data_IF_586393933447
#
_entry.id   IF_586393933447
#
_cell.length_a   1.000
_cell.length_b   1.000
_cell.length_c   1.000
_cell.angle_alpha   90.00
_cell.angle_beta   90.00
_cell.angle_gamma   90.00
#
_symmetry.space_group_name_H-M   'P 1'
#
loop_
_entity.id
_entity.type
_entity.pdbx_description
1 polymer ?
#
# COMPACT_ATOMS: atom_id res chain seq x y z
N UNK A 1 -22.78 47.05 -5.84
CA UNK A 1 -21.86 48.44 -5.89
C UNK A 1 -20.47 47.68 -5.53
N UNK A 2 -20.25 48.40 -7.06
CA UNK A 2 -18.37 48.19 -6.84
C UNK A 2 -17.68 49.53 -6.83
N UNK A 3 -16.54 49.18 -6.12
CA UNK A 3 -15.50 50.05 -5.96
C UNK A 3 -14.42 50.06 -6.61
N UNK A 4 -14.10 50.34 -8.12
CA UNK A 4 -12.47 50.72 -8.61
C UNK A 4 -11.54 52.29 -7.94
N UNK A 5 -10.55 51.90 -8.64
CA UNK A 5 -10.10 53.38 -8.52
C UNK A 5 -8.81 53.23 -7.68
N UNK A 6 -7.75 53.63 -7.65
CA UNK A 6 -6.82 53.89 -9.27
C UNK A 6 -6.01 55.06 -8.56
N UNK A 7 -4.59 54.29 -9.40
CA UNK A 7 -3.68 55.23 -9.91
C UNK A 7 -2.42 55.81 -8.95
N UNK A 8 -1.16 55.93 -9.03
CA UNK A 8 -0.52 56.18 -9.99
C UNK A 8 1.21 55.99 -9.73
N UNK A 9 2.34 55.64 -10.73
CA UNK A 9 3.71 56.37 -10.05
C UNK A 9 4.02 57.52 -10.47
N UNK A 10 5.70 57.70 -9.82
CA UNK A 10 6.07 58.47 -10.76
C UNK A 10 7.45 58.73 -9.72
N UNK A 11 8.74 57.69 -9.55
CA UNK A 11 9.98 58.20 -10.71
C UNK A 11 10.89 59.73 -10.03
N UNK A 12 12.23 59.44 -9.50
CA UNK A 12 13.29 60.15 -9.89
C UNK A 12 14.50 60.48 -8.72
N UNK A 13 15.23 59.94 -9.07
CA UNK A 13 16.93 59.77 -8.63
C UNK A 13 17.13 62.00 -8.57
N UNK A 14 17.88 62.71 -7.91
CA UNK A 14 19.96 62.53 -8.41
C UNK A 14 19.81 63.70 -7.56
N UNK A 15 21.12 63.11 -6.97
CA UNK A 15 22.43 64.02 -6.64
C UNK A 15 22.59 65.12 -5.87
N UNK A 16 23.64 65.40 -4.99
CA UNK A 16 24.60 66.73 -4.91
C UNK A 16 25.18 67.05 -3.64
N UNK A 17 26.37 66.16 -3.13
CA UNK A 17 27.32 67.02 -3.25
C UNK A 17 28.18 67.70 -2.05
N UNK A 18 29.41 67.40 -1.32
CA UNK A 18 29.91 68.76 -0.95
C UNK A 18 31.36 68.08 0.30
N UNK A 19 32.75 67.98 -0.69
CA UNK A 19 33.88 68.06 0.28
C UNK A 19 34.46 69.60 0.02
N UNK A 20 35.71 69.59 0.73
CA UNK A 20 37.20 69.14 0.93
C UNK A 20 37.70 69.58 2.12
N UNK A 21 38.86 68.98 2.31
CA UNK A 21 40.15 69.06 2.42
C UNK A 21 41.16 68.31 2.52
N UNK A 22 42.34 67.97 2.03
CA UNK A 22 43.51 67.94 1.45
C UNK A 22 44.94 67.45 2.82
N UNK A 23 45.10 66.86 3.28
CA UNK A 23 47.10 66.82 2.64
C UNK A 23 47.81 65.90 2.87
N UNK A 24 48.67 66.26 2.29
CA UNK A 24 50.31 65.32 1.51
C UNK A 24 50.73 64.06 2.49
N UNK A 25 51.28 62.83 1.49
CA UNK A 25 52.19 62.01 1.86
C UNK A 25 53.35 61.69 1.53
N UNK A 26 54.24 61.13 2.10
CA UNK A 26 55.57 60.49 1.65
C UNK A 26 55.95 59.00 1.03
N UNK A 27 56.23 58.44 0.51
CA UNK A 27 56.80 57.20 -0.12
C UNK A 27 56.96 55.69 0.40
N UNK A 28 56.44 54.97 -0.14
CA UNK A 28 56.64 53.32 0.65
C UNK A 28 57.88 52.71 0.18
N UNK A 29 58.44 51.62 0.91
CA UNK A 29 59.39 50.46 1.00
C UNK A 29 59.04 49.00 -0.17
N UNK A 30 59.75 48.46 -0.31
CA UNK A 30 59.12 47.45 -1.00
C UNK A 30 58.75 46.43 -0.81
N UNK A 31 58.03 45.48 -1.58
CA UNK A 31 57.08 44.58 -1.28
C UNK A 31 57.68 43.37 -1.15
N UNK A 32 57.11 42.88 0.00
CA UNK A 32 57.17 41.74 0.94
C UNK A 32 55.94 40.75 0.45
N UNK A 33 56.22 39.64 -0.59
CA UNK A 33 55.22 38.60 -0.90
C UNK A 33 54.55 37.75 0.43
N UNK A 34 53.48 38.06 1.27
CA UNK A 34 53.49 36.84 2.52
C UNK A 34 51.62 36.59 1.25
N UNK A 35 51.85 35.09 1.45
CA UNK A 35 51.15 34.40 0.84
C UNK A 35 49.67 34.35 1.30
N UNK A 36 48.56 34.92 1.21
CA UNK A 36 47.37 35.01 1.56
C UNK A 36 46.97 33.06 1.93
N UNK A 37 46.74 33.37 2.97
CA UNK A 37 46.16 31.87 3.33
C UNK A 37 44.74 32.03 3.53
N UNK A 38 43.41 32.52 3.13
CA UNK A 38 42.47 32.23 3.45
C UNK A 38 42.01 30.80 3.33
N UNK A 39 41.33 30.30 4.34
CA UNK A 39 41.22 29.18 4.89
C UNK A 39 40.06 29.50 6.09
N UNK A 40 38.64 30.88 5.45
CA UNK A 40 37.82 30.68 6.36
C UNK A 40 36.42 29.99 6.09
N UNK A 41 36.67 28.67 6.52
CA UNK A 41 35.79 27.70 6.11
C UNK A 41 34.64 28.47 7.31
N UNK A 42 33.25 28.80 6.91
CA UNK A 42 32.43 28.84 7.93
C UNK A 42 31.94 27.35 8.69
N UNK A 43 32.29 27.76 10.22
CA UNK A 43 31.84 26.64 11.18
C UNK A 43 30.76 25.66 11.14
N UNK A 44 30.70 24.78 11.39
CA UNK A 44 29.88 23.67 10.91
C UNK A 44 28.72 23.91 12.02
N UNK A 45 27.54 24.33 11.32
CA UNK A 45 26.02 24.79 12.17
C UNK A 45 26.08 23.97 12.91
N UNK A 46 26.02 24.47 14.30
CA UNK A 46 25.50 23.84 15.68
C UNK A 46 24.41 23.50 15.17
N UNK A 47 23.60 22.37 15.58
CA UNK A 47 22.92 22.04 15.80
C UNK A 47 21.68 22.10 15.96
N UNK A 48 20.01 22.42 15.83
CA UNK A 48 19.49 23.36 16.05
C UNK A 48 18.69 22.73 17.95
N UNK A 49 18.86 23.49 18.59
CA UNK A 49 18.27 23.28 19.62
C UNK A 49 17.21 22.30 20.09
N UNK A 50 16.75 21.36 19.92
CA UNK A 50 16.07 20.80 19.57
C UNK A 50 15.97 19.49 18.79
N UNK A 51 16.98 19.34 18.16
CA UNK A 51 17.05 18.18 17.52
C UNK A 51 17.73 16.94 18.37
N UNK A 52 16.89 15.57 18.52
CA UNK A 52 17.69 14.30 19.70
C UNK A 52 19.05 13.87 18.54
N UNK A 53 19.97 13.92 19.59
CA UNK A 53 21.19 13.53 18.81
C UNK A 53 20.83 12.17 17.98
N UNK A 54 19.77 11.03 18.09
CA UNK A 54 19.29 10.18 17.38
C UNK A 54 18.99 10.45 15.65
N UNK A 55 18.14 11.91 15.64
CA UNK A 55 17.85 12.33 14.50
C UNK A 55 18.75 12.99 13.29
N UNK A 56 19.79 13.05 14.08
CA UNK A 56 21.46 13.63 13.42
C UNK A 56 21.81 12.01 13.19
N UNK A 57 21.81 11.25 13.53
CA UNK A 57 22.83 9.68 13.04
C UNK A 57 22.46 9.37 11.91
N UNK A 58 23.98 8.51 11.18
CA UNK A 58 23.89 8.65 9.54
C UNK A 58 22.64 7.21 9.64
N UNK A 59 21.89 6.86 8.62
CA UNK A 59 21.17 5.58 8.04
C UNK A 59 21.83 4.27 8.80
N UNK A 60 23.43 4.15 8.15
CA UNK A 60 23.98 2.62 8.74
C UNK A 60 23.99 2.79 10.50
N UNK A 61 24.37 3.64 10.75
CA UNK A 61 24.54 3.44 12.35
C UNK A 61 23.02 3.45 13.37
N UNK A 62 22.07 4.32 12.82
CA UNK A 62 20.45 3.89 12.98
C UNK A 62 19.62 2.52 13.06
N UNK A 63 20.29 1.96 11.53
CA UNK A 63 19.57 0.87 10.95
C UNK A 63 20.17 -0.77 11.87
N UNK A 64 21.72 -0.30 12.28
CA UNK A 64 21.94 -1.22 13.56
C UNK A 64 21.64 -1.08 14.64
N UNK A 65 21.27 -0.09 15.00
CA UNK A 65 20.80 0.47 16.58
C UNK A 65 19.11 -0.52 16.59
N UNK A 66 18.92 -0.10 15.64
CA UNK A 66 17.52 -0.41 15.20
C UNK A 66 17.34 -1.57 15.42
N UNK A 67 17.86 -2.66 14.86
CA UNK A 67 18.24 -4.28 14.25
C UNK A 67 18.23 -4.65 15.45
N UNK A 68 19.73 -4.05 16.43
CA UNK A 68 19.99 -4.57 17.99
C UNK A 68 18.73 -4.32 19.17
N UNK A 69 17.74 -3.36 18.75
CA UNK A 69 17.31 -2.85 19.84
C UNK A 69 15.86 -3.40 19.70
N UNK A 70 15.73 -3.84 18.40
CA UNK A 70 14.32 -4.43 18.39
C UNK A 70 12.72 -3.96 18.49
N UNK A 71 13.27 -2.26 18.72
CA UNK A 71 12.15 -1.25 19.16
C UNK A 71 11.22 -0.38 17.85
N UNK A 72 10.40 -1.00 17.97
CA UNK A 72 8.82 -0.55 16.58
C UNK A 72 9.22 0.79 17.02
N UNK A 73 9.19 1.47 17.38
CA UNK A 73 9.00 2.75 17.58
C UNK A 73 9.88 3.85 17.30
N UNK A 74 11.56 3.37 17.03
CA UNK A 74 12.81 3.99 16.55
C UNK A 74 12.30 4.56 15.28
N UNK A 75 12.09 3.44 14.13
CA UNK A 75 11.84 4.44 12.88
C UNK A 75 10.44 5.72 13.12
N UNK A 76 9.76 5.13 14.06
CA UNK A 76 8.70 6.09 14.38
C UNK A 76 9.25 7.91 14.34
N UNK A 77 10.13 7.44 15.36
CA UNK A 77 11.14 8.85 16.34
C UNK A 77 11.93 9.57 15.00
N UNK A 78 12.59 8.77 13.91
CA UNK A 78 13.89 9.18 13.15
C UNK A 78 12.90 9.78 12.05
N UNK A 79 12.89 10.85 11.44
CA UNK A 79 12.23 10.97 10.16
C UNK A 79 13.39 11.05 9.17
N UNK A 80 14.80 10.96 9.31
CA UNK A 80 15.96 10.03 8.39
C UNK A 80 15.33 8.77 8.07
N UNK A 81 15.14 7.51 9.03
CA UNK A 81 14.82 6.23 8.85
C UNK A 81 13.38 6.52 8.40
N UNK A 82 12.48 7.05 8.67
CA UNK A 82 10.98 6.76 8.13
C UNK A 82 11.36 7.31 6.53
N UNK A 83 11.82 8.42 6.41
CA UNK A 83 11.77 8.32 4.49
C UNK A 83 12.63 7.70 4.05
N UNK A 84 13.61 7.08 4.26
CA UNK A 84 14.56 5.99 4.00
C UNK A 84 13.95 5.01 3.83
N UNK A 85 12.71 4.27 4.40
CA UNK A 85 12.20 3.26 4.46
C UNK A 85 11.41 3.58 3.57
N UNK A 86 10.27 4.91 3.41
CA UNK A 86 9.32 4.72 2.44
C UNK A 86 9.31 4.85 1.25
N UNK A 87 10.85 5.46 0.67
CA UNK A 87 11.54 5.60 -0.28
C UNK A 87 11.22 4.81 -1.41
N UNK A 88 11.54 3.06 -0.77
CA UNK A 88 11.59 2.03 -1.18
C UNK A 88 12.38 1.42 -2.12
N UNK A 89 13.80 2.17 -2.60
CA UNK A 89 14.75 2.29 -3.41
C UNK A 89 15.96 1.60 -2.85
N UNK A 90 16.03 1.70 -1.78
CA UNK A 90 17.84 1.04 -1.10
C UNK A 90 17.76 0.52 0.19
N UNK A 91 16.42 0.36 0.79
CA UNK A 91 16.24 -0.54 2.48
C UNK A 91 16.38 -1.24 2.26
N UNK A 92 17.57 -2.24 3.28
CA UNK A 92 17.20 -3.60 3.35
C UNK A 92 16.33 -4.27 3.84
N UNK A 93 15.75 -5.38 3.17
CA UNK A 93 14.80 -6.03 2.92
C UNK A 93 14.69 -6.74 4.59
N UNK A 94 15.39 -7.12 5.25
CA UNK A 94 15.91 -7.53 6.90
C UNK A 94 15.41 -6.64 7.47
N UNK A 95 15.53 -5.41 7.53
CA UNK A 95 15.35 -4.00 8.59
C UNK A 95 13.37 -3.86 7.99
N UNK A 96 12.99 -3.96 6.80
CA UNK A 96 11.83 -3.61 6.50
C UNK A 96 11.05 -5.27 7.37
N UNK A 97 11.63 -6.25 7.28
CA UNK A 97 10.93 -7.28 7.69
C UNK A 97 10.80 -7.49 9.50
N UNK A 98 12.10 -6.40 10.30
CA UNK A 98 12.27 -6.49 11.75
C UNK A 98 11.25 -5.06 11.75
N UNK A 99 11.09 -4.84 11.23
CA UNK A 99 10.11 -3.11 11.44
C UNK A 99 8.66 -4.08 11.32
N UNK A 100 8.18 -4.69 10.56
CA UNK A 100 7.06 -5.51 10.56
C UNK A 100 6.77 -6.20 11.84
N UNK A 101 7.80 -6.72 12.23
CA UNK A 101 7.42 -7.77 12.93
C UNK A 101 7.92 -7.23 14.14
N UNK A 102 8.37 -6.26 14.81
CA UNK A 102 8.54 -5.65 15.92
C UNK A 102 6.87 -4.61 16.40
N UNK A 103 6.09 -4.43 15.65
CA UNK A 103 4.57 -4.44 15.59
C UNK A 103 3.94 -4.94 15.66
N UNK A 104 4.13 -6.66 15.38
CA UNK A 104 3.19 -7.88 15.83
C UNK A 104 3.01 -8.83 17.28
N UNK A 105 4.05 -8.04 18.18
CA UNK A 105 4.28 -8.45 19.45
C UNK A 105 4.54 -10.21 19.21
N UNK A 106 4.64 -10.81 20.83
CA UNK A 106 4.90 -11.93 20.75
C UNK A 106 3.01 -12.45 21.68
N UNK A 107 2.87 -12.74 19.93
CA UNK A 107 0.93 -13.35 20.22
C UNK A 107 0.95 -14.60 19.10
N UNK A 108 -0.02 -15.27 19.25
CA UNK A 108 -0.70 -16.28 18.87
C UNK A 108 -0.79 -16.72 17.31
N UNK A 109 -1.03 -15.25 16.83
CA UNK A 109 -1.20 -15.39 15.24
C UNK A 109 -0.09 -14.32 14.67
N UNK A 110 0.92 -14.90 14.34
CA UNK A 110 2.28 -14.38 14.22
C UNK A 110 1.74 -13.60 12.53
N UNK A 111 1.41 -14.62 11.88
CA UNK A 111 0.94 -14.28 10.19
C UNK A 111 -0.21 -13.73 9.81
N UNK A 112 -0.95 -13.46 10.61
CA UNK A 112 -2.23 -12.94 11.06
C UNK A 112 -2.09 -11.23 11.17
N UNK A 113 -1.34 -10.93 12.09
CA UNK A 113 -0.64 -9.54 12.32
C UNK A 113 -0.03 -9.00 11.68
N UNK A 114 1.04 -9.86 10.95
CA UNK A 114 2.04 -9.34 9.89
C UNK A 114 1.57 -8.70 8.64
N UNK A 115 0.70 -9.49 8.22
CA UNK A 115 -0.37 -9.53 6.81
C UNK A 115 -0.73 -7.72 7.11
N UNK A 116 -2.11 -8.12 8.83
CA UNK A 116 -2.72 -6.91 8.76
C UNK A 116 -1.67 -5.32 9.30
N UNK A 117 -0.09 -5.66 9.95
CA UNK A 117 0.44 -4.46 10.15
C UNK A 117 1.92 -3.92 8.89
N UNK A 118 1.56 -5.07 7.92
CA UNK A 118 2.82 -4.83 6.79
C UNK A 118 1.77 -4.02 5.96
N UNK A 119 0.03 -4.86 5.61
CA UNK A 119 -0.24 -4.59 4.27
C UNK A 119 -0.59 -2.86 3.64
N UNK A 120 -0.48 -2.79 4.48
CA UNK A 120 -1.25 -0.95 4.60
C UNK A 120 0.60 0.04 4.33
N UNK A 121 1.42 -0.65 4.22
CA UNK A 121 2.66 0.31 4.20
C UNK A 121 3.32 -0.24 3.08
N UNK A 122 4.11 1.31 2.24
CA UNK A 122 4.73 1.01 1.05
C UNK A 122 6.59 -0.28 1.23
N UNK A 123 6.51 -0.65 2.24
CA UNK A 123 7.50 -1.38 2.74
C UNK A 123 7.37 -3.07 2.53
N UNK A 124 5.70 -3.00 2.41
CA UNK A 124 5.43 -4.51 2.42
C UNK A 124 5.30 -5.16 0.61
N UNK A 125 6.16 -5.71 0.80
CA UNK A 125 6.22 -6.33 -0.96
C UNK A 125 6.91 -7.70 -1.00
N UNK A 126 6.73 -8.23 -1.98
CA UNK A 126 6.94 -9.76 -2.26
C UNK A 126 8.47 -10.21 -1.49
N UNK A 127 9.31 -9.49 -1.84
CA UNK A 127 10.66 -9.81 -1.27
C UNK A 127 10.59 -9.87 0.74
N UNK A 128 9.78 -9.07 1.17
CA UNK A 128 9.35 -9.24 2.64
C UNK A 128 8.37 -10.45 2.92
N UNK A 129 7.78 -10.63 2.35
CA UNK A 129 6.76 -11.72 2.19
C UNK A 129 7.54 -13.03 2.06
N UNK A 130 8.49 -13.04 1.24
CA UNK A 130 9.32 -14.29 1.15
C UNK A 130 10.56 -14.40 1.97
N UNK A 131 11.10 -13.10 2.39
CA UNK A 131 12.19 -13.10 3.79
C UNK A 131 11.40 -13.81 4.47
N UNK A 132 9.91 -13.10 5.13
CA UNK A 132 9.84 -13.77 6.39
C UNK A 132 9.09 -15.07 6.43
N UNK A 133 8.45 -15.88 5.18
CA UNK A 133 8.45 -17.03 5.01
C UNK A 133 10.00 -18.05 5.30
N UNK A 134 11.03 -17.53 4.88
CA UNK A 134 12.86 -18.00 4.98
C UNK A 134 12.87 -17.96 6.55
N UNK A 135 12.52 -17.01 7.29
CA UNK A 135 13.51 -16.38 8.85
C UNK A 135 12.30 -16.81 9.84
N UNK A 136 10.77 -16.55 9.54
CA UNK A 136 10.04 -17.07 10.45
C UNK A 136 9.13 -18.48 10.31
N UNK A 137 8.35 -18.98 9.21
CA UNK A 137 7.93 -20.40 9.34
C UNK A 137 8.84 -21.10 8.72
N UNK A 138 10.40 -20.92 8.07
CA UNK A 138 11.21 -22.07 8.40
C UNK A 138 11.59 -22.81 9.44
N UNK A 139 11.95 -21.88 10.10
CA UNK A 139 12.70 -22.40 11.69
C UNK A 139 11.79 -23.41 12.29
N UNK A 140 10.08 -23.15 12.31
CA UNK A 140 9.56 -24.49 13.00
C UNK A 140 9.42 -25.60 12.02
N UNK A 141 9.76 -25.64 10.67
CA UNK A 141 9.90 -27.18 9.96
C UNK A 141 11.13 -27.52 9.99
N UNK A 142 12.23 -27.44 10.69
CA UNK A 142 13.26 -27.58 11.01
C UNK A 142 14.05 -28.04 12.01
N UNK A 143 12.89 -28.28 13.39
CA UNK A 143 13.89 -28.40 14.66
C UNK A 143 13.54 -29.74 15.48
N UNK A 144 11.95 -30.40 14.13
CA UNK A 144 11.96 -31.98 14.82
C UNK A 144 12.12 -32.67 13.32
N UNK A 145 13.07 -31.99 12.54
CA UNK A 145 13.60 -32.76 11.25
C UNK A 145 14.69 -33.24 11.54
N UNK A 146 16.00 -33.88 12.27
CA UNK A 146 17.17 -34.19 12.44
C UNK A 146 16.94 -35.73 12.52
N UNK A 147 15.83 -36.34 12.67
CA UNK A 147 15.89 -37.61 11.75
C UNK A 147 15.22 -38.13 10.91
N UNK A 148 16.05 -38.15 9.76
CA UNK A 148 15.40 -38.83 8.92
C UNK A 148 14.57 -37.62 7.24
N UNK A 149 15.62 -37.08 6.95
CA UNK A 149 15.03 -36.73 5.18
C UNK A 149 14.14 -36.28 4.53
N UNK A 150 13.95 -34.90 4.53
CA UNK A 150 13.67 -33.86 3.39
C UNK A 150 12.43 -33.12 4.11
N UNK A 151 11.83 -31.94 3.96
CA UNK A 151 11.21 -30.96 4.17
C UNK A 151 9.95 -30.68 2.98
N UNK A 152 8.91 -30.74 3.36
CA UNK A 152 8.29 -30.82 2.89
C UNK A 152 7.48 -29.14 2.56
N UNK A 153 7.20 -28.82 1.40
CA UNK A 153 6.79 -27.70 1.43
C UNK A 153 5.51 -26.70 1.80
N UNK A 154 5.49 -25.71 2.17
CA UNK A 154 4.59 -24.55 3.11
C UNK A 154 3.19 -25.24 2.31
N UNK A 155 2.42 -25.71 2.89
CA UNK A 155 0.72 -26.21 3.08
C UNK A 155 1.18 -27.79 2.46
N UNK A 156 1.68 -28.49 3.20
CA UNK A 156 1.70 -30.17 3.21
C UNK A 156 1.73 -30.76 4.95
N UNK A 157 0.61 -31.72 5.03
CA UNK A 157 0.40 -32.52 5.71
C UNK A 157 1.81 -32.32 6.66
N UNK A 158 1.70 -32.27 8.11
CA UNK A 158 2.98 -32.77 8.66
C UNK A 158 2.01 -34.51 9.66
N UNK A 159 2.77 -35.53 9.31
CA UNK A 159 2.67 -36.55 9.52
C UNK A 159 2.66 -36.77 11.34
N UNK A 160 1.71 -37.13 12.00
CA UNK A 160 2.15 -37.52 13.57
C UNK A 160 1.02 -38.52 13.76
N UNK A 161 1.47 -39.57 13.99
CA UNK A 161 0.90 -40.78 14.32
C UNK A 161 -0.41 -40.80 14.72
N UNK A 162 -1.48 -41.27 13.94
CA UNK A 162 -3.02 -41.37 14.11
C UNK A 162 -3.60 -39.78 14.24
N UNK A 163 -3.75 -39.67 12.75
CA UNK A 163 -4.90 -38.39 12.46
C UNK A 163 -4.45 -37.71 11.54
N UNK A 164 -5.00 -37.55 10.27
CA UNK A 164 -4.65 -36.15 9.72
C UNK A 164 -5.42 -34.89 10.25
N UNK A 165 -4.57 -34.05 10.36
CA UNK A 165 -4.94 -32.70 11.11
C UNK A 165 -5.09 -32.39 9.54
N UNK A 166 -6.12 -31.80 9.61
CA UNK A 166 -6.45 -30.66 8.45
C UNK A 166 -5.95 -29.05 8.63
N UNK A 167 -4.71 -28.80 8.48
CA UNK A 167 -4.13 -27.57 9.04
C UNK A 167 -5.09 -26.91 7.59
N UNK A 168 -6.23 -26.09 8.52
CA UNK A 168 -7.11 -24.54 7.48
C UNK A 168 -5.90 -23.99 6.79
N UNK A 169 -6.33 -23.98 6.13
CA UNK A 169 -5.37 -22.82 4.77
C UNK A 169 -5.00 -21.03 5.61
N UNK A 170 -4.08 -20.33 5.98
CA UNK A 170 -3.95 -18.93 6.49
C UNK A 170 -5.27 -18.69 5.60
N UNK A 171 -5.58 -17.74 6.46
CA UNK A 171 -7.14 -16.26 5.87
C UNK A 171 -6.05 -15.35 5.44
N UNK A 172 -6.54 -14.61 4.64
CA UNK A 172 -6.20 -13.11 4.10
C UNK A 172 -7.54 -12.18 4.71
N UNK A 173 -6.86 -11.38 6.05
CA UNK A 173 -7.35 -10.46 6.52
C UNK A 173 -8.63 -9.99 5.43
N UNK A 174 -10.22 -9.64 5.48
CA UNK A 174 -10.70 -9.31 4.73
C UNK A 174 -10.45 -8.07 4.73
N UNK A 175 -10.33 -7.47 5.71
CA UNK A 175 -9.85 -5.82 6.11
C UNK A 175 -9.13 -5.15 5.49
N UNK A 176 -8.02 -6.42 4.45
CA UNK A 176 -7.11 -5.98 3.89
C UNK A 176 -7.77 -5.53 1.95
N UNK A 177 -8.69 -6.10 1.76
CA UNK A 177 -8.98 -5.14 0.76
C UNK A 177 -10.18 -3.98 0.26
N UNK A 178 -9.62 -3.48 2.05
CA UNK A 178 -10.27 -1.63 2.53
C UNK A 178 -9.01 -0.91 1.97
N UNK A 179 -8.09 -1.21 1.65
CA UNK A 179 -6.67 -0.59 0.91
C UNK A 179 -7.01 0.58 -0.14
N UNK A 180 -6.61 1.59 -0.16
CA UNK A 180 -6.87 3.05 -0.76
C UNK A 180 -6.20 2.65 -2.13
N UNK A 181 -5.04 1.80 -2.02
CA UNK A 181 -4.12 1.56 -3.14
C UNK A 181 -3.87 0.26 -3.52
N UNK A 182 -5.52 -0.53 -3.45
CA UNK A 182 -5.42 -2.11 -3.69
C UNK A 182 -4.62 -2.64 -5.35
N UNK A 183 -5.08 -1.24 -6.21
CA UNK A 183 -4.42 -1.92 -7.70
C UNK A 183 -2.98 -2.05 -6.82
N UNK A 184 -2.02 -1.30 -6.30
CA UNK A 184 -0.87 -1.62 -6.18
C UNK A 184 -0.08 -3.03 -5.47
N UNK A 185 -1.19 -3.36 -4.70
CA UNK A 185 -1.12 -4.70 -3.75
C UNK A 185 -1.31 -5.91 -4.66
N UNK A 186 -1.59 -6.33 -6.30
CA UNK A 186 -2.37 -6.96 -6.56
C UNK A 186 -1.30 -7.99 -6.78
N UNK A 187 0.03 -7.50 -7.31
CA UNK A 187 1.06 -8.31 -7.10
C UNK A 187 1.10 -9.25 -6.01
N UNK A 188 1.40 -8.68 -4.88
CA UNK A 188 1.59 -9.41 -3.39
C UNK A 188 -0.05 -9.77 -3.26
N UNK A 189 -1.32 -9.43 -3.19
CA UNK A 189 -2.35 -10.54 -3.39
C UNK A 189 -2.20 -11.77 -4.11
N UNK A 190 -1.53 -11.74 -5.02
CA UNK A 190 -1.41 -12.44 -6.30
C UNK A 190 -0.07 -13.82 -5.34
N UNK A 191 0.97 -13.53 -5.14
CA UNK A 191 1.84 -14.02 -3.99
C UNK A 191 1.44 -14.41 -3.11
N UNK A 192 0.22 -14.12 -2.32
CA UNK A 192 -0.37 -14.91 -1.21
C UNK A 192 -1.28 -15.65 -1.53
N UNK A 193 -1.85 -15.48 -2.18
CA UNK A 193 -2.79 -16.27 -3.16
C UNK A 193 -2.42 -18.14 -3.93
N UNK A 194 -1.13 -17.85 -4.33
CA UNK A 194 -0.17 -18.63 -4.74
C UNK A 194 0.61 -19.74 -3.73
N UNK A 195 0.29 -19.09 -2.68
CA UNK A 195 0.92 -19.66 -0.67
C UNK A 195 -0.31 -20.10 -0.42
N UNK A 196 -1.57 -20.75 -0.62
CA UNK A 196 -2.73 -21.05 -0.59
C UNK A 196 -3.53 -20.25 0.47
N UNK A 197 -3.41 -18.96 0.98
CA UNK A 197 -3.88 -18.03 1.57
C UNK A 197 -5.39 -18.29 0.79
N UNK A 198 -5.81 -18.50 1.51
CA UNK A 198 -7.77 -18.53 1.35
C UNK A 198 -8.80 -16.74 1.76
N UNK A 199 -9.28 -16.59 1.19
CA UNK A 199 -10.06 -15.90 1.56
C UNK A 199 -11.54 -15.96 2.21
N UNK A 200 -12.03 -14.87 3.32
CA UNK A 200 -13.09 -15.30 3.45
C UNK A 200 -15.00 -16.10 2.33
N UNK A 201 -15.37 -16.62 2.59
CA UNK A 201 -16.03 -17.23 1.54
C UNK A 201 -17.72 -16.80 2.13
N UNK A 202 -18.03 -15.46 2.76
CA UNK A 202 -19.24 -15.05 3.41
C UNK A 202 -18.92 -13.35 2.93
N UNK A 203 -18.06 -13.36 3.33
CA UNK A 203 -17.15 -11.84 2.99
C UNK A 203 -17.41 -11.29 1.31
N UNK A 204 -18.32 -10.48 0.88
CA UNK A 204 -18.35 -10.20 -0.50
C UNK A 204 -17.27 -8.96 -0.38
N UNK A 205 -16.44 -8.08 0.54
CA UNK A 205 -15.99 -7.27 0.14
C UNK A 205 -14.09 -7.14 -0.46
N UNK A 206 -13.61 -8.25 -0.23
CA UNK A 206 -12.83 -8.77 -1.36
C UNK A 206 -13.03 -8.40 -2.46
N UNK A 207 -13.78 -9.36 -2.96
CA UNK A 207 -14.29 -9.24 -4.61
C UNK A 207 -15.14 -8.68 -5.17
N UNK A 208 -15.86 -7.44 -4.08
CA UNK A 208 -16.71 -6.14 -4.61
C UNK A 208 -15.63 -5.35 -4.20
N UNK A 209 -14.82 -5.00 -3.88
CA UNK A 209 -13.56 -3.90 -3.97
C UNK A 209 -12.80 -3.96 -4.69
N UNK A 210 -12.65 -5.43 -5.72
CA UNK A 210 -11.86 -5.18 -6.39
C UNK A 210 -12.52 -4.99 -7.90
N UNK A 211 -13.44 -5.53 -7.81
CA UNK A 211 -14.38 -4.96 -8.92
C UNK A 211 -15.10 -3.44 -8.98
N UNK A 212 -14.42 -2.77 -8.08
CA UNK A 212 -14.77 -1.09 -7.93
C UNK A 212 -13.81 -0.77 -8.33
N UNK A 213 -12.50 -0.78 -8.37
CA UNK A 213 -11.24 0.14 -9.12
C UNK A 213 -11.48 0.24 -10.73
N UNK A 214 -11.21 1.40 -10.97
CA UNK A 214 -11.54 2.04 -12.16
C UNK A 214 -11.54 1.09 -13.33
N UNK A 215 -10.45 0.33 -13.00
CA UNK A 215 -9.68 -0.81 -14.37
C UNK A 215 -9.52 -2.17 -13.83
N UNK A 216 -10.91 -2.76 -13.19
CA UNK A 216 -10.07 -3.88 -12.73
C UNK A 216 -9.75 -5.27 -13.55
N UNK A 217 -8.54 -5.73 -12.70
CA UNK A 217 -7.63 -6.53 -13.89
C UNK A 217 -8.72 -7.88 -13.56
N UNK A 218 -9.04 -8.50 -14.88
CA UNK A 218 -9.59 -9.31 -15.07
C UNK A 218 -9.09 -10.85 -14.48
N UNK A 219 -7.80 -10.71 -14.37
CA UNK A 219 -6.72 -12.07 -14.28
C UNK A 219 -6.88 -12.24 -12.47
N UNK A 220 -7.05 -10.86 -11.77
CA UNK A 220 -7.26 -10.65 -10.47
C UNK A 220 -8.71 -11.52 -10.22
N UNK A 221 -9.43 -11.14 -10.89
CA UNK A 221 -11.35 -11.66 -10.55
C UNK A 221 -11.18 -13.13 -10.49
N UNK A 222 -10.89 -13.55 -11.72
CA UNK A 222 -10.76 -15.28 -11.75
C UNK A 222 -9.87 -15.27 -11.05
N UNK A 223 -8.49 -15.14 -10.60
CA UNK A 223 -7.77 -15.63 -9.62
C UNK A 223 -8.64 -15.69 -8.40
N UNK A 224 -9.34 -14.72 -7.92
CA UNK A 224 -10.43 -14.74 -6.18
C UNK A 224 -10.93 -15.81 -6.44
N UNK A 225 -12.05 -16.08 -8.31
CA UNK A 225 -12.74 -16.68 -7.79
C UNK A 225 -12.31 -18.57 -7.98
N UNK A 226 -11.04 -18.56 -8.47
CA UNK A 226 -10.73 -19.71 -8.56
C UNK A 226 -10.04 -20.45 -7.40
N UNK A 227 -9.01 -19.70 -7.46
CA UNK A 227 -8.09 -20.08 -6.18
C UNK A 227 -8.28 -19.49 -4.89
N UNK A 228 -8.65 -18.12 -5.03
CA UNK A 228 -8.77 -17.42 -3.42
C UNK A 228 -9.78 -17.93 -2.54
N UNK A 229 -10.69 -18.11 -2.89
CA UNK A 229 -11.98 -19.38 -2.25
C UNK A 229 -12.82 -18.49 -1.98
N UNK A 230 -12.93 -17.46 -3.01
CA UNK A 230 -13.79 -16.41 -2.85
C UNK A 230 -15.85 -17.23 -3.31
N UNK A 231 -16.55 -17.00 -2.65
CA UNK A 231 -18.14 -16.74 -2.76
C UNK A 231 -18.54 -16.07 -3.91
N UNK A 232 -18.75 -16.51 -5.28
CA UNK A 232 -20.32 -15.48 -6.00
C UNK A 232 -21.11 -15.14 -5.44
N UNK A 233 -21.63 -16.14 -4.41
CA UNK A 233 -22.87 -16.09 -4.22
C UNK A 233 -23.12 -14.92 -2.66
N UNK A 234 -21.94 -14.63 -2.03
CA UNK A 234 -21.67 -13.79 -1.11
C UNK A 234 -22.59 -12.98 -0.51
N UNK A 235 -23.51 -12.62 -0.20
CA UNK A 235 -24.44 -11.28 0.54
C UNK A 235 -25.41 -11.38 -1.04
N UNK A 236 -25.93 -12.53 -1.21
CA UNK A 236 -26.83 -12.44 -2.22
C UNK A 236 -26.14 -11.79 -3.88
N UNK A 237 -25.01 -12.54 -4.11
CA UNK A 237 -24.68 -11.99 -5.13
C UNK A 237 -24.31 -10.22 -5.39
N UNK A 238 -23.52 -10.03 -4.30
CA UNK A 238 -23.08 -8.27 -4.22
C UNK A 238 -21.99 -8.01 -5.22
N UNK A 239 -21.35 -9.32 -5.61
CA UNK A 239 -20.52 -9.06 -6.82
C UNK A 239 -21.12 -8.52 -7.90
N UNK A 240 -22.24 -9.35 -8.27
CA UNK A 240 -22.75 -8.81 -9.54
C UNK A 240 -23.34 -7.41 -9.57
N UNK A 241 -24.29 -7.11 -8.75
CA UNK A 241 -25.06 -6.17 -8.15
C UNK A 241 -24.05 -4.66 -8.12
N UNK A 242 -22.81 -4.97 -7.90
CA UNK A 242 -21.78 -4.44 -7.91
C UNK A 242 -21.28 -4.00 -9.24
N UNK A 243 -21.19 -4.70 -10.37
CA UNK A 243 -20.73 -4.29 -11.80
C UNK A 243 -22.20 -3.80 -12.37
N UNK A 244 -23.06 -4.14 -11.80
CA UNK A 244 -24.14 -4.02 -12.62
C UNK A 244 -24.58 -2.44 -12.35
N UNK A 245 -24.90 -1.95 -11.06
CA UNK A 245 -24.56 -0.43 -10.57
C UNK A 245 -23.16 0.31 -11.02
N UNK A 246 -22.35 0.06 -11.29
CA UNK A 246 -21.45 0.39 -12.29
C UNK A 246 -21.09 0.22 -13.75
N UNK A 247 -22.42 -0.14 -14.33
CA UNK A 247 -22.56 -0.42 -15.81
C UNK A 247 -21.82 -1.24 -16.43
N UNK A 248 -20.64 -1.86 -15.70
CA UNK A 248 -19.36 -2.95 -16.53
C UNK A 248 -20.32 -4.12 -17.13
N UNK A 249 -20.79 -4.27 -18.52
CA UNK A 249 -21.24 -5.19 -18.89
C UNK A 249 -20.57 -6.34 -19.42
N UNK A 250 -18.85 -6.41 -19.57
CA UNK A 250 -18.27 -7.58 -19.44
C UNK A 250 -17.98 -8.29 -18.63
N UNK A 251 -17.73 -7.31 -17.31
CA UNK A 251 -17.66 -8.54 -16.30
C UNK A 251 -19.32 -8.51 -15.59
N UNK A 252 -20.61 -8.02 -15.74
CA UNK A 252 -21.52 -8.76 -16.15
C UNK A 252 -21.35 -10.14 -16.24
N UNK A 253 -21.55 -10.04 -17.39
CA UNK A 253 -21.31 -11.42 -18.29
C UNK A 253 -20.48 -12.43 -18.19
N UNK A 254 -19.43 -11.62 -17.51
CA UNK A 254 -17.85 -12.78 -17.05
C UNK A 254 -18.08 -13.61 -15.97
N UNK A 255 -19.26 -12.67 -15.05
CA UNK A 255 -19.14 -13.23 -13.52
C UNK A 255 -20.65 -14.44 -13.86
N UNK A 256 -21.77 -14.03 -14.40
CA UNK A 256 -22.77 -14.62 -14.99
C UNK A 256 -22.72 -16.22 -15.91
N UNK A 257 -22.10 -15.87 -16.45
CA UNK A 257 -21.43 -17.16 -17.65
C UNK A 257 -20.21 -17.71 -17.26
N UNK A 258 -19.37 -17.41 -16.52
CA UNK A 258 -17.97 -18.42 -16.08
C UNK A 258 -18.06 -18.59 -14.94
N UNK A 259 -19.06 -17.67 -13.78
CA UNK A 259 -18.83 -17.92 -12.45
C UNK A 259 -20.03 -18.28 -11.62
N UNK A 260 -21.29 -18.72 -12.78
CA UNK A 260 -22.72 -19.12 -11.90
C UNK A 260 -23.36 -17.99 -11.48
N UNK A 261 -22.90 -16.59 -10.70
CA UNK A 261 -23.76 -15.18 -10.68
C UNK A 261 -25.08 -15.65 -11.10
N UNK A 262 -25.66 -15.46 -9.72
CA UNK A 262 -27.31 -15.40 -9.97
C UNK A 262 -27.72 -14.10 -10.14
N UNK A 263 -28.93 -14.16 -11.51
CA UNK A 263 -29.16 -13.12 -12.15
C UNK A 263 -30.54 -12.23 -11.89
N UNK A 264 -30.81 -12.96 -10.89
CA UNK A 264 -31.81 -12.83 -10.05
C UNK A 264 -31.40 -12.22 -7.98
N UNK A 265 -30.49 -12.37 -8.27
CA UNK A 265 -30.10 -11.39 -7.23
C UNK A 265 -30.77 -10.34 -6.82
N UNK A 266 -30.84 -9.83 -5.59
CA UNK A 266 -31.77 -8.23 -4.94
C UNK A 266 -31.29 -7.28 -6.01
N UNK A 267 -32.45 -7.29 -6.30
CA UNK A 267 -31.72 -5.31 -7.16
C UNK A 267 -31.11 -5.67 -8.10
N UNK A 268 -30.92 -6.18 -8.86
CA UNK A 268 -29.73 -6.69 -10.17
C UNK A 268 -30.65 -5.87 -11.22
N UNK A 269 -31.79 -6.83 -11.96
CA UNK A 269 -32.53 -6.30 -13.16
C UNK A 269 -33.00 -4.54 -12.48
N UNK A 270 -33.05 -4.51 -11.55
CA UNK A 270 -34.07 -2.52 -11.09
C UNK A 270 -32.76 -1.65 -11.03
N UNK A 271 -31.54 -2.26 -10.87
CA UNK A 271 -30.71 -0.85 -10.99
C UNK A 271 -29.92 -1.02 -12.36
N UNK A 272 -30.19 -2.31 -13.50
CA UNK A 272 -29.99 -2.12 -14.62
C UNK A 272 -30.69 -1.38 -15.45
N UNK A 273 -31.89 -1.20 -14.98
CA UNK A 273 -33.19 -0.33 -15.32
C UNK A 273 -33.28 0.80 -14.83
N UNK A 274 -32.73 1.30 -13.58
CA UNK A 274 -32.58 2.81 -12.95
C UNK A 274 -31.71 3.37 -13.48
N UNK A 275 -30.62 2.13 -14.44
CA UNK A 275 -29.16 3.10 -14.78
C UNK A 275 -29.51 3.39 -16.34
N UNK A 276 -30.29 2.85 -17.09
CA UNK A 276 -30.76 3.22 -18.49
C UNK A 276 -29.96 2.00 -19.53
N UNK A 277 -29.64 1.60 -18.71
CA UNK A 277 -28.46 0.24 -19.62
C UNK A 277 -29.62 -0.81 -20.23
N UNK A 278 -29.89 -0.56 -21.36
CA UNK A 278 -31.11 -0.96 -21.86
C UNK A 278 -30.33 -2.29 -22.69
N UNK A 279 -28.85 -2.79 -23.19
CA UNK A 279 -28.79 -3.96 -23.67
C UNK A 279 -27.98 -4.55 -22.71
N UNK A 280 -27.70 -4.14 -20.89
CA UNK A 280 -27.80 -5.14 -20.39
C UNK A 280 -28.81 -5.49 -19.76
N UNK A 281 -29.93 -4.81 -19.81
CA UNK A 281 -31.53 -5.51 -19.31
C UNK A 281 -31.70 -6.73 -20.20
N UNK A 282 -31.67 -6.28 -21.74
CA UNK A 282 -32.15 -7.07 -22.20
C UNK A 282 -31.55 -8.58 -22.32
N UNK A 283 -30.13 -8.27 -21.88
CA UNK A 283 -29.09 -9.57 -21.71
C UNK A 283 -29.74 -10.39 -20.36
N UNK A 284 -29.77 -9.62 -19.25
CA UNK A 284 -30.28 -10.03 -17.86
C UNK A 284 -31.75 -10.99 -18.13
N UNK A 285 -32.46 -10.39 -18.80
CA UNK A 285 -33.98 -10.91 -19.05
C UNK A 285 -33.88 -12.40 -19.83
N UNK A 286 -32.81 -11.88 -20.88
CA UNK A 286 -32.35 -13.25 -21.75
C UNK A 286 -32.19 -14.39 -21.14
N UNK A 287 -31.19 -13.97 -19.70
CA UNK A 287 -30.39 -15.04 -19.27
C UNK A 287 -31.25 -15.70 -17.83
N UNK A 288 -32.82 -14.90 -18.16
CA UNK A 288 -33.31 -15.80 -16.63
C UNK A 288 -33.89 -14.74 -15.58
N UNK A 289 -33.58 -13.65 -15.75
CA UNK A 289 -33.86 -12.45 -15.00
C UNK A 289 -35.53 -11.95 -14.67
N UNK A 290 -35.99 -11.82 -13.69
CA UNK A 290 -37.60 -11.79 -13.52
C UNK A 290 -38.15 -10.35 -13.21
N UNK A 291 -38.55 -9.60 -14.20
CA UNK A 291 -38.64 -8.11 -13.65
C UNK A 291 -40.04 -8.25 -12.62
N UNK A 292 -39.84 -7.85 -11.22
CA UNK A 292 -40.56 -7.69 -10.46
C UNK A 292 -41.94 -6.74 -10.55
N UNK A 293 -43.09 -6.83 -9.84
CA UNK A 293 -44.16 -6.27 -10.12
C UNK A 293 -44.24 -4.85 -10.30
N UNK A 294 -42.95 -4.04 -9.70
CA UNK A 294 -42.58 -3.21 -9.65
C UNK A 294 -41.61 -2.58 -10.86
N UNK A 295 -41.58 -3.34 -11.55
CA UNK A 295 -40.21 -2.92 -12.71
C UNK A 295 -41.05 -2.41 -13.56
N UNK A 296 -42.15 -3.58 -13.85
CA UNK A 296 -43.48 -3.75 -15.23
C UNK A 296 -44.03 -2.36 -15.30
N UNK A 297 -44.45 -1.77 -14.25
CA UNK A 297 -45.14 -0.74 -14.49
C UNK A 297 -44.28 1.16 -14.75
N UNK A 298 -42.92 0.81 -14.92
CA UNK A 298 -41.67 1.74 -15.08
C UNK A 298 -41.04 1.63 -16.22
N UNK A 299 -41.00 0.32 -17.03
CA UNK A 299 -41.17 0.48 -17.94
C UNK A 299 -41.62 0.20 -19.58
N UNK A 300 -42.95 0.66 -19.10
CA UNK A 300 -43.98 1.22 -20.23
C UNK A 300 -43.62 3.20 -20.35
N UNK A 301 -42.83 3.62 -20.08
CA UNK A 301 -42.96 4.80 -20.40
C UNK A 301 -41.69 5.61 -21.39
#
# INVERSE_FOLDING_TARGET
MPFLEGRSRITSSRKRSLSPTADHDPPSPPKRHKISSNNDEPPPREPEPGSSYLENLPYELISRIFASSSNPHLPLTSRTLFHTFESNASTDTHLKLSFILSMCGQKHHVTRRFLEKGWFRNIFGVEVLEMYERSVLTPYAYRDATDGGGIPPVGVVTRVEKGYMRVKPPEIPDRLFREPRLQEKLLLLEALINRNFTISRHNPYPLTNLLRLPNPPLTYVRLLLTHGGCNIHASSDAALLQCVKMGRFELVKMLVEEFGADVNGKGVLRKAVDGGRREMVEWLMGKGSVPGVGLLLGMKG
#
